data_IF_569644519886
#
_entry.id   IF_569644519886
#
_cell.length_a   1.000
_cell.length_b   1.000
_cell.length_c   1.000
_cell.angle_alpha   90.00
_cell.angle_beta   90.00
_cell.angle_gamma   90.00
#
_symmetry.space_group_name_H-M   'P 1'
#
loop_
_entity.id
_entity.type
_entity.pdbx_description
1 polymer ?
#
# COMPACT_ATOMS: atom_id res chain seq x y z
N UNK A 1 1.95 -13.77 -11.26
CA UNK A 1 1.23 -13.03 -12.43
C UNK A 1 -0.17 -14.52 -12.09
N UNK A 2 -0.58 -15.86 -11.58
CA UNK A 2 -1.92 -15.95 -11.52
C UNK A 2 -2.51 -15.35 -10.66
N UNK A 3 -2.15 -14.93 -9.41
CA UNK A 3 -2.73 -13.98 -8.30
C UNK A 3 -3.72 -13.01 -8.81
N UNK A 4 -2.83 -12.14 -9.51
CA UNK A 4 -3.44 -10.84 -9.74
C UNK A 4 -3.95 -10.88 -11.21
N UNK A 5 -4.33 -12.17 -11.76
CA UNK A 5 -5.47 -12.34 -12.87
C UNK A 5 -6.73 -13.04 -11.90
N UNK A 6 -6.52 -13.61 -11.27
CA UNK A 6 -7.50 -14.03 -9.82
C UNK A 6 -8.14 -12.93 -9.15
N UNK A 7 -7.09 -11.77 -8.83
CA UNK A 7 -7.68 -10.47 -8.27
C UNK A 7 -7.99 -9.41 -9.34
N UNK A 8 -8.41 -10.10 -10.53
CA UNK A 8 -9.46 -9.45 -12.02
C UNK A 8 -8.35 -8.71 -12.55
N UNK A 9 -7.26 -8.59 -12.51
CA UNK A 9 -6.19 -7.89 -13.67
C UNK A 9 -6.22 -8.64 -15.01
N UNK A 10 -6.69 -7.83 -15.99
CA UNK A 10 -6.43 -8.93 -17.41
C UNK A 10 -4.83 -8.96 -17.80
N UNK A 11 -4.57 -9.74 -18.30
CA UNK A 11 -3.30 -10.47 -18.55
C UNK A 11 -2.53 -9.65 -19.59
N UNK A 12 -3.22 -9.34 -20.41
CA UNK A 12 -3.03 -8.40 -21.53
C UNK A 12 -2.22 -7.59 -20.63
N UNK A 13 -2.61 -6.88 -19.66
CA UNK A 13 -2.57 -5.37 -19.02
C UNK A 13 -0.93 -5.90 -18.06
N UNK A 14 -0.51 -6.71 -17.72
CA UNK A 14 0.34 -7.03 -16.89
C UNK A 14 1.72 -7.11 -17.07
N UNK A 15 2.18 -5.66 -17.53
CA UNK A 15 3.88 -5.40 -17.81
C UNK A 15 4.79 -5.28 -16.77
N UNK A 16 5.85 -5.61 -16.42
CA UNK A 16 7.03 -4.82 -15.84
C UNK A 16 6.74 -3.46 -15.65
N UNK A 17 6.50 -2.29 -16.83
CA UNK A 17 6.45 -1.51 -16.78
C UNK A 17 5.82 -0.50 -15.60
N UNK A 18 4.44 -1.26 -15.71
CA UNK A 18 2.90 -0.95 -15.15
C UNK A 18 3.91 -1.10 -13.37
N UNK A 19 4.36 -1.58 -12.75
CA UNK A 19 5.07 -1.76 -11.71
C UNK A 19 5.96 -0.94 -10.90
N UNK A 20 6.58 -0.68 -12.56
CA UNK A 20 8.07 -0.03 -12.62
C UNK A 20 8.05 1.65 -12.59
N UNK A 21 7.17 1.81 -12.96
CA UNK A 21 7.03 3.24 -12.72
C UNK A 21 6.36 3.98 -11.22
N UNK A 22 7.25 4.79 -10.93
CA UNK A 22 7.28 5.73 -9.81
C UNK A 22 5.61 6.08 -9.56
N UNK A 23 5.10 6.77 -8.62
CA UNK A 23 4.11 7.22 -8.03
C UNK A 23 2.91 6.75 -8.99
N UNK A 24 2.51 5.43 -9.13
CA UNK A 24 1.00 4.77 -9.94
C UNK A 24 0.68 4.07 -9.16
N UNK A 25 -0.72 4.31 -8.80
CA UNK A 25 -1.51 3.76 -8.47
C UNK A 25 -2.45 3.30 -9.33
N UNK A 26 -2.30 1.23 -8.84
CA UNK A 26 -2.66 0.25 -9.48
C UNK A 26 -4.13 -0.79 -8.74
N UNK A 27 -5.14 -0.81 -9.88
CA UNK A 27 -6.48 -0.55 -8.57
C UNK A 27 -6.61 -2.84 -9.59
N UNK A 28 -7.34 -3.03 -8.39
CA UNK A 28 -7.60 -4.51 -8.61
C UNK A 28 -8.87 -4.71 -7.72
N UNK A 29 -9.51 -5.86 -8.69
CA UNK A 29 -10.60 -6.62 -7.30
C UNK A 29 -11.85 -5.84 -7.94
N UNK A 30 -12.98 -6.28 -7.45
CA UNK A 30 -14.00 -5.52 -7.12
C UNK A 30 -14.90 -5.51 -5.12
N UNK A 31 -15.56 -4.59 -5.61
CA UNK A 31 -16.45 -4.36 -4.09
C UNK A 31 -16.85 -5.52 -3.82
N UNK A 32 -16.64 -5.85 -2.19
CA UNK A 32 -15.99 -5.30 -1.19
C UNK A 32 -14.41 -5.25 -1.09
N UNK A 33 -14.41 -6.51 -2.27
CA UNK A 33 -12.84 -6.90 -1.73
C UNK A 33 -11.67 -6.10 -3.33
N UNK A 34 -11.68 -4.78 -3.24
CA UNK A 34 -10.79 -4.02 -3.86
C UNK A 34 -9.27 -3.90 -3.11
N UNK A 35 -8.38 -3.98 -3.71
CA UNK A 35 -6.93 -3.86 -3.64
C UNK A 35 -6.20 -2.96 -4.53
N UNK A 36 -5.70 -1.88 -3.83
CA UNK A 36 -4.83 -1.14 -4.07
C UNK A 36 -3.17 -1.44 -4.24
N UNK A 37 -2.88 -0.88 -5.42
CA UNK A 37 -1.21 -1.18 -5.29
C UNK A 37 -0.47 -0.20 -5.79
N UNK A 38 0.48 0.34 -4.29
CA UNK A 38 0.88 2.09 -4.68
C UNK A 38 2.49 1.52 -4.58
N UNK A 39 2.72 2.54 -6.07
CA UNK A 39 4.81 2.21 -6.30
C UNK A 39 5.30 2.98 -5.99
N UNK A 40 4.84 4.04 -5.19
CA UNK A 40 4.92 5.18 -4.21
C UNK A 40 4.41 5.84 -3.53
N UNK A 41 4.71 6.55 -2.47
CA UNK A 41 3.95 7.10 -1.65
C UNK A 41 4.39 8.21 -0.91
N UNK A 42 3.76 8.91 -0.22
CA UNK A 42 4.41 10.49 -0.21
C UNK A 42 4.94 10.56 0.88
N UNK A 43 6.54 11.53 1.36
CA UNK A 43 7.06 11.60 2.56
C UNK A 43 7.47 10.56 2.83
N UNK A 44 8.10 9.29 2.44
CA UNK A 44 8.41 7.89 3.16
C UNK A 44 9.11 7.11 2.00
N UNK A 45 10.03 6.77 2.03
CA UNK A 45 10.63 5.76 1.08
C UNK A 45 10.38 4.24 1.39
N UNK A 46 10.15 3.68 0.31
CA UNK A 46 9.56 2.17 1.18
C UNK A 46 11.09 0.93 1.69
N UNK A 47 12.10 1.63 1.13
CA UNK A 47 13.04 0.30 1.48
C UNK A 47 13.36 0.94 3.27
N UNK A 48 12.74 2.16 3.69
CA UNK A 48 13.11 2.46 4.82
C UNK A 48 12.32 1.80 5.80
N UNK A 49 10.61 2.19 5.33
CA UNK A 49 9.77 1.62 6.16
C UNK A 49 9.52 0.18 5.90
N UNK A 50 10.36 -0.50 4.79
CA UNK A 50 10.04 -1.79 5.25
C UNK A 50 11.02 -2.61 6.18
N UNK A 51 12.04 -1.73 6.16
CA UNK A 51 13.24 -2.13 7.57
C UNK A 51 12.43 -2.50 8.52
N UNK A 52 11.72 -1.24 9.42
CA UNK A 52 10.74 -0.86 10.14
C UNK A 52 9.72 -1.48 10.46
N UNK A 53 9.46 -2.19 9.52
CA UNK A 53 8.27 -2.89 9.09
C UNK A 53 7.28 -3.48 10.16
N UNK A 54 6.07 -3.68 10.95
CA UNK A 54 5.80 -4.33 12.01
C UNK A 54 5.11 -5.45 11.34
N UNK A 55 5.47 -6.80 11.65
CA UNK A 55 4.76 -8.36 11.01
C UNK A 55 3.93 -8.19 12.42
N UNK A 56 2.32 -8.72 11.79
CA UNK A 56 1.57 -9.29 12.78
C UNK A 56 1.33 -11.05 12.24
N UNK A 57 0.56 -11.44 13.44
CA UNK A 57 0.06 -12.43 12.28
C UNK A 57 -1.36 -13.13 12.40
N UNK A 58 -1.70 -13.01 11.24
CA UNK A 58 -3.12 -13.13 11.14
C UNK A 58 -3.68 -14.37 10.58
N UNK A 59 -4.38 -15.25 10.91
CA UNK A 59 -4.68 -16.76 10.52
C UNK A 59 -3.58 -17.65 10.73
N UNK A 60 -2.64 -17.62 10.71
CA UNK A 60 -1.19 -18.05 10.82
C UNK A 60 -0.40 -17.69 9.92
N UNK A 61 -0.69 -16.51 9.25
CA UNK A 61 -0.18 -15.90 7.71
C UNK A 61 0.68 -14.37 8.58
N UNK A 62 1.77 -14.34 8.62
CA UNK A 62 2.74 -13.40 8.80
C UNK A 62 2.51 -12.07 7.50
N UNK A 63 1.67 -11.24 8.41
CA UNK A 63 1.21 -9.84 7.36
C UNK A 63 2.58 -8.41 8.03
N UNK A 64 3.08 -8.12 6.94
CA UNK A 64 3.89 -7.13 6.99
C UNK A 64 3.03 -5.07 7.08
N UNK A 65 3.02 -4.81 7.96
CA UNK A 65 2.48 -3.81 8.52
C UNK A 65 3.24 -2.27 8.46
N UNK A 66 3.05 -1.15 7.77
CA UNK A 66 3.75 -0.08 7.71
C UNK A 66 3.92 0.36 9.47
N UNK A 67 5.41 0.78 9.83
CA UNK A 67 5.44 1.73 11.55
C UNK A 67 5.00 2.28 11.42
N UNK A 68 3.95 2.39 12.56
CA UNK A 68 3.33 3.86 13.19
C UNK A 68 3.50 5.44 12.97
N UNK A 69 5.07 5.37 13.19
CA UNK A 69 5.78 6.16 13.09
C UNK A 69 5.56 6.77 11.02
N UNK A 70 6.31 5.72 10.86
CA UNK A 70 6.44 6.14 9.01
C UNK A 70 5.05 6.83 8.01
N UNK A 71 4.09 5.79 9.31
CA UNK A 71 2.61 5.66 8.38
C UNK A 71 1.96 7.53 9.09
N UNK A 72 2.34 8.01 9.77
CA UNK A 72 2.42 9.37 10.56
C UNK A 72 2.86 9.90 9.60
N UNK A 73 4.04 10.04 9.28
CA UNK A 73 4.74 10.35 8.36
C UNK A 73 4.19 10.86 7.11
N UNK A 74 3.78 9.49 6.40
CA UNK A 74 2.90 9.71 5.39
C UNK A 74 1.93 10.51 5.21
N UNK A 75 0.80 9.96 6.14
CA UNK A 75 -0.45 10.86 6.52
C UNK A 75 -0.26 12.20 6.13
N UNK A 76 1.03 12.83 7.02
CA UNK A 76 0.89 14.35 7.16
C UNK A 76 1.39 14.88 5.58
N UNK A 77 2.55 13.93 5.00
CA UNK A 77 2.71 14.73 3.67
C UNK A 77 1.86 14.27 2.58
N UNK A 78 1.21 13.16 2.94
CA UNK A 78 -0.45 13.59 1.45
C UNK A 78 -1.36 14.04 1.60
N UNK A 79 -1.71 14.72 3.10
CA UNK A 79 -2.30 15.81 3.53
C UNK A 79 -3.74 15.51 3.04
N UNK A 80 -4.22 14.76 2.70
CA UNK A 80 -5.47 14.27 2.81
C UNK A 80 -6.14 14.40 3.51
N UNK A 81 -7.36 15.57 3.66
CA UNK A 81 -8.64 16.24 5.21
C UNK A 81 -8.44 15.27 5.80
N UNK A 82 -9.17 13.62 5.18
CA UNK A 82 -8.76 12.28 6.23
C UNK A 82 -7.75 12.28 7.18
N UNK A 83 -6.87 11.97 6.46
CA UNK A 83 -5.49 11.64 7.07
C UNK A 83 -4.94 12.81 7.88
N UNK A 84 -5.57 14.20 7.59
CA UNK A 84 -5.26 15.06 8.78
C UNK A 84 -5.77 15.03 10.13
N UNK A 85 -7.31 14.22 9.87
CA UNK A 85 -8.13 14.26 11.13
C UNK A 85 -7.47 12.98 11.74
N UNK A 86 -6.91 11.79 10.62
CA UNK A 86 -6.77 10.67 11.38
C UNK A 86 -5.63 10.45 12.39
N UNK A 87 -4.44 11.83 11.90
CA UNK A 87 -3.06 12.22 12.59
C UNK A 87 -3.18 11.98 14.23
N UNK A 88 -4.38 12.79 14.88
CA UNK A 88 -4.67 13.06 15.95
C UNK A 88 -5.54 11.85 16.91
N UNK A 89 -5.56 10.85 16.18
CA UNK A 89 -6.65 9.07 17.01
C UNK A 89 -5.53 8.59 16.65
N UNK A 90 -3.86 8.40 16.12
CA UNK A 90 -2.99 7.22 16.21
C UNK A 90 -2.51 7.45 17.20
N UNK A 91 -2.41 6.25 17.76
CA UNK A 91 -2.04 6.12 19.47
C UNK A 91 -0.15 6.66 19.21
#
# INVERSE_FOLDING_TARGET
IQSLVEFGMSPENLSVDLFSQKDKIIRMGVPPLRIELLTGVSGVEFSDCYSRRVTVEEDGIPVCLISIEDLKKNKKASGRHKDLEDLERLP
#
